data_IF_224509889616
#
_entry.id   IF_224509889616
#
_cell.length_a   1.000
_cell.length_b   1.000
_cell.length_c   1.000
_cell.angle_alpha   90.00
_cell.angle_beta   90.00
_cell.angle_gamma   90.00
#
_symmetry.space_group_name_H-M   'P 1'
#
loop_
_entity.id
_entity.type
_entity.pdbx_description
1 polymer ?
#
# COMPACT_ATOMS: atom_id res chain seq x y z
N UNK A 1 -2.67 26.54 2.72
CA UNK A 1 -3.14 25.98 3.88
C UNK A 1 -4.51 25.53 3.96
N UNK A 2 -5.49 25.48 3.79
CA UNK A 2 -6.67 24.95 3.64
C UNK A 2 -6.51 24.31 2.64
N UNK A 3 -5.95 24.32 1.56
CA UNK A 3 -6.22 23.01 0.24
C UNK A 3 -5.38 22.01 0.88
N UNK A 4 -4.34 22.25 1.69
CA UNK A 4 -3.47 21.43 1.97
C UNK A 4 -4.55 20.25 3.19
N UNK A 5 -5.18 21.13 3.62
CA UNK A 5 -6.04 20.41 4.69
C UNK A 5 -7.23 18.99 4.26
N UNK A 6 -7.43 19.05 3.19
CA UNK A 6 -8.22 18.72 2.31
C UNK A 6 -7.41 16.89 1.78
N UNK A 7 -6.20 17.86 1.51
CA UNK A 7 -5.20 16.66 1.34
C UNK A 7 -5.01 15.61 2.14
N UNK A 8 -4.21 16.00 3.60
CA UNK A 8 -4.16 15.67 4.74
C UNK A 8 -5.27 14.93 5.10
N UNK A 9 -6.39 14.96 4.79
CA UNK A 9 -7.69 14.63 5.86
C UNK A 9 -7.64 12.92 4.57
N UNK A 10 -7.52 13.43 2.85
CA UNK A 10 -7.46 11.94 2.45
C UNK A 10 -6.60 11.12 2.68
N UNK A 11 -5.47 11.76 3.25
CA UNK A 11 -4.47 10.87 3.44
C UNK A 11 -4.26 10.27 4.61
N UNK A 12 -4.91 10.35 5.43
CA UNK A 12 -5.51 10.03 6.55
C UNK A 12 -6.48 9.24 6.43
N UNK A 13 -7.46 9.31 5.44
CA UNK A 13 -8.60 8.13 5.15
C UNK A 13 -7.85 7.18 4.65
N UNK A 14 -6.67 7.29 3.73
CA UNK A 14 -6.18 6.18 3.20
C UNK A 14 -5.53 5.21 3.99
N UNK A 15 -4.39 6.15 4.67
CA UNK A 15 -3.96 5.28 5.69
C UNK A 15 -4.74 3.95 7.01
N UNK A 16 -6.33 4.75 7.14
CA UNK A 16 -6.86 4.20 7.90
C UNK A 16 -7.41 3.24 7.42
N UNK A 17 -7.95 2.94 5.84
CA UNK A 17 -8.72 2.10 5.22
C UNK A 17 -7.87 1.40 4.00
N UNK A 18 -6.81 1.34 3.76
CA UNK A 18 -5.43 0.68 2.89
C UNK A 18 -6.20 -1.12 2.85
N UNK A 19 -6.18 -1.17 4.51
CA UNK A 19 -6.37 -2.82 4.04
C UNK A 19 -8.16 -3.32 3.40
N UNK A 20 -8.95 -2.24 3.75
CA UNK A 20 -10.18 -2.46 2.55
C UNK A 20 -10.10 -2.54 1.33
N UNK A 21 -10.04 -4.04 0.84
CA UNK A 21 -9.50 -3.90 -1.11
C UNK A 21 -10.58 -3.28 -2.07
N UNK A 22 -11.72 -2.90 -1.69
CA UNK A 22 -12.49 -1.81 -2.64
C UNK A 22 -11.85 -0.13 -1.99
N UNK A 23 -11.20 0.23 -1.58
CA UNK A 23 -10.50 1.40 -1.69
C UNK A 23 -10.25 1.81 -2.92
N UNK A 24 -10.82 2.94 -3.42
CA UNK A 24 -10.33 3.93 -4.45
C UNK A 24 -10.98 4.85 -4.63
N UNK A 25 -10.80 5.55 -6.03
CA UNK A 25 -11.32 6.80 -6.17
C UNK A 25 -12.75 7.43 -6.08
N UNK A 26 -13.28 6.45 -6.01
CA UNK A 26 -14.78 6.44 -5.57
C UNK A 26 -15.01 6.21 -4.38
N UNK A 27 -14.81 5.79 -3.35
CA UNK A 27 -14.48 5.48 -1.98
C UNK A 27 -14.48 6.45 -1.65
N UNK A 28 -13.22 7.54 -2.36
CA UNK A 28 -13.01 8.98 -1.65
C UNK A 28 -14.20 9.74 -1.60
N UNK A 29 -14.25 9.58 -3.25
CA UNK A 29 -15.44 10.46 -3.71
C UNK A 29 -16.93 11.02 -2.96
N UNK A 30 -17.32 9.31 -2.58
CA UNK A 30 -18.47 8.95 -1.78
C UNK A 30 -18.03 9.66 -0.04
N UNK A 31 -16.75 9.47 0.56
CA UNK A 31 -16.79 9.69 1.36
C UNK A 31 -16.64 11.36 1.99
N UNK A 32 -15.48 11.63 1.05
CA UNK A 32 -15.26 13.49 0.83
C UNK A 32 -16.40 14.74 0.17
N UNK A 33 -17.35 13.44 -0.60
CA UNK A 33 -18.12 14.71 -1.40
C UNK A 33 -18.01 15.43 -2.07
N UNK A 34 -17.21 14.84 -3.09
CA UNK A 34 -16.56 15.17 -3.88
C UNK A 34 -16.91 14.97 -5.28
N UNK A 35 -16.97 15.22 -6.83
CA UNK A 35 -16.66 14.30 -7.23
C UNK A 35 -15.65 13.99 -8.28
N UNK A 36 -15.26 12.26 -8.59
CA UNK A 36 -14.45 11.64 -8.65
C UNK A 36 -13.30 12.21 -9.69
N UNK A 37 -13.97 13.17 -10.57
CA UNK A 37 -13.24 13.70 -11.20
C UNK A 37 -12.07 14.89 -10.60
N UNK A 38 -12.63 15.71 -9.65
CA UNK A 38 -11.87 16.46 -8.65
C UNK A 38 -10.87 15.81 -7.72
N UNK A 39 -11.23 14.16 -7.40
CA UNK A 39 -10.49 13.82 -6.38
C UNK A 39 -9.22 13.56 -7.16
N UNK A 40 -9.64 12.79 -7.91
CA UNK A 40 -8.34 12.73 -8.93
C UNK A 40 -7.41 13.73 -9.36
N UNK A 41 -7.78 14.59 -9.94
CA UNK A 41 -7.39 15.88 -10.06
C UNK A 41 -6.31 16.20 -8.73
N UNK A 42 -6.70 16.36 -8.08
CA UNK A 42 -6.59 17.33 -6.55
C UNK A 42 -5.40 16.19 -6.08
N UNK A 43 -5.85 15.06 -6.00
CA UNK A 43 -4.42 14.58 -5.43
C UNK A 43 -3.59 14.06 -5.32
N UNK A 44 -3.35 13.98 -7.77
CA UNK A 44 -2.42 14.04 -7.97
C UNK A 44 -1.50 15.38 -7.97
N UNK A 45 -2.43 16.21 -8.06
CA UNK A 45 -1.89 17.90 -7.68
C UNK A 45 -1.46 18.09 -6.51
N UNK A 46 -1.63 17.64 -5.48
CA UNK A 46 -1.05 17.68 -4.24
C UNK A 46 0.03 16.75 -3.82
N UNK A 47 -0.22 15.57 -4.16
CA UNK A 47 0.91 14.37 -4.03
C UNK A 47 1.93 14.24 -4.63
N UNK A 48 1.71 14.66 -5.90
CA UNK A 48 2.97 14.22 -7.07
C UNK A 48 2.27 13.14 -7.80
N UNK A 49 2.12 12.15 -7.38
CA UNK A 49 1.64 10.72 -7.93
C UNK A 49 0.25 10.52 -7.79
N UNK A 50 -0.10 10.31 -8.73
CA UNK A 50 -1.79 9.68 -8.80
C UNK A 50 -2.23 8.75 -7.39
N UNK A 51 -3.80 8.65 -7.10
CA UNK A 51 -4.21 8.35 -6.10
C UNK A 51 -3.81 6.38 -6.13
N UNK A 52 -3.96 5.93 -7.18
CA UNK A 52 -3.77 4.22 -7.41
C UNK A 52 -2.63 4.28 -6.60
N UNK A 53 -1.33 4.92 -7.74
CA UNK A 53 -0.14 4.35 -7.13
C UNK A 53 0.30 5.06 -5.60
N UNK A 54 -0.66 6.20 -4.81
CA UNK A 54 -0.88 6.01 -3.13
C UNK A 54 -0.86 5.03 -2.67
N UNK A 55 -2.10 4.71 -3.26
CA UNK A 55 -2.82 3.32 -2.52
C UNK A 55 -1.82 2.07 -2.92
N UNK A 56 -1.56 2.07 -3.62
CA UNK A 56 -0.38 0.79 -3.48
C UNK A 56 0.79 1.21 -2.55
N UNK A 57 1.53 2.39 -2.53
CA UNK A 57 2.38 2.41 -1.96
C UNK A 57 2.50 2.25 -0.44
N UNK A 58 1.45 2.79 -0.23
CA UNK A 58 0.61 2.29 1.36
C UNK A 58 0.62 0.99 1.59
N UNK A 59 -0.21 0.46 0.79
CA UNK A 59 -0.29 -1.25 1.07
C UNK A 59 0.79 -1.79 1.12
N UNK A 60 1.85 -1.53 -0.06
CA UNK A 60 3.33 -2.35 0.21
C UNK A 60 3.71 -1.81 1.63
N UNK A 61 3.99 -0.73 1.80
CA UNK A 61 4.63 -0.51 3.05
C UNK A 61 3.99 -1.44 4.44
N UNK A 62 2.88 -1.28 4.91
CA UNK A 62 2.77 -2.55 5.19
C UNK A 62 3.17 -4.03 5.12
N UNK A 63 3.13 -4.30 3.88
CA UNK A 63 3.28 -5.83 3.13
C UNK A 63 4.68 -6.27 3.78
N UNK A 64 5.56 -5.03 3.72
CA UNK A 64 7.13 -4.96 3.67
C UNK A 64 7.21 -5.48 5.18
N UNK A 65 6.90 -4.65 5.91
CA UNK A 65 6.42 -5.08 7.91
C UNK A 65 6.36 -7.01 8.00
N UNK A 66 5.18 -6.69 6.75
CA UNK A 66 4.36 -8.47 7.73
C UNK A 66 5.40 -9.45 6.81
N UNK A 67 6.18 -9.27 5.98
CA UNK A 67 7.07 -10.10 5.51
C UNK A 67 7.80 -10.12 6.02
N UNK A 68 8.20 -9.41 6.97
CA UNK A 68 9.79 -9.55 8.01
C UNK A 68 9.19 -10.18 9.32
N UNK A 69 7.76 -10.42 9.54
CA UNK A 69 6.99 -11.35 10.74
C UNK A 69 6.68 -12.32 10.39
N UNK A 70 7.39 -12.99 8.99
CA UNK A 70 6.50 -14.20 8.52
C UNK A 70 5.23 -14.97 8.64
N UNK A 71 4.55 -14.31 8.08
CA UNK A 71 2.96 -14.17 7.97
C UNK A 71 3.18 -14.97 6.55
N UNK A 72 1.95 -15.73 6.27
CA UNK A 72 1.64 -16.55 4.88
C UNK A 72 1.46 -15.21 3.84
N UNK A 73 1.59 -15.45 3.23
CA UNK A 73 1.66 -14.58 1.50
C UNK A 73 0.11 -14.24 1.28
N UNK A 74 -0.89 -15.16 1.80
CA UNK A 74 -2.09 -15.30 1.70
C UNK A 74 -2.99 -14.32 2.49
N UNK A 75 -2.55 -14.51 3.74
CA UNK A 75 -2.68 -13.39 4.76
C UNK A 75 -2.59 -12.08 4.50
N UNK A 76 -1.32 -12.15 4.16
CA UNK A 76 -0.70 -10.62 3.81
C UNK A 76 -1.47 -9.91 2.72
N UNK A 77 -2.06 -11.00 1.94
CA UNK A 77 -2.67 -10.25 0.80
C UNK A 77 -4.01 -9.76 0.70
N UNK A 78 -4.41 -10.05 2.04
CA UNK A 78 -6.02 -10.30 2.38
C UNK A 78 -5.79 -8.83 3.54
N UNK A 79 -4.79 -9.04 4.10
CA UNK A 79 -4.77 -7.96 4.99
C UNK A 79 -4.33 -6.60 4.98
N UNK A 80 -3.84 -6.31 3.87
CA UNK A 80 -2.87 -5.60 3.60
C UNK A 80 -3.71 -5.07 2.29
N UNK A 81 -5.19 -5.21 1.50
CA UNK A 81 -5.81 -4.73 1.00
C UNK A 81 -5.82 -4.75 -0.47
N UNK A 82 -5.03 -6.54 -0.49
CA UNK A 82 -5.35 -6.66 -2.23
C UNK A 82 -6.17 -7.50 -2.91
N UNK A 83 -6.97 -7.99 -1.91
CA UNK A 83 -7.80 -8.87 -2.11
C UNK A 83 -8.04 -10.11 -2.68
N UNK A 84 -6.80 -10.31 -3.67
CA UNK A 84 -6.44 -11.98 -3.76
C UNK A 84 -4.81 -12.09 -3.90
N UNK A 85 -4.49 -13.21 -3.69
CA UNK A 85 -2.66 -13.65 -3.47
C UNK A 85 -2.11 -13.04 -5.21
N UNK A 86 -3.12 -13.54 -6.34
CA UNK A 86 -2.91 -12.79 -7.60
C UNK A 86 -2.66 -11.51 -7.59
N UNK A 87 -3.68 -10.75 -7.36
CA UNK A 87 -2.95 -9.23 -7.20
C UNK A 87 -2.02 -8.83 -6.82
N UNK A 88 -1.98 -9.02 -5.32
CA UNK A 88 -0.92 -8.87 -4.56
C UNK A 88 0.96 -9.20 -5.07
N UNK A 89 0.56 -10.67 -5.86
CA UNK A 89 2.17 -10.75 -6.27
C UNK A 89 2.33 -10.08 -7.62
N UNK A 90 1.64 -9.78 -7.84
CA UNK A 90 1.44 -9.16 -9.29
C UNK A 90 2.29 -7.67 -8.94
N UNK A 91 0.92 -7.01 -8.59
CA UNK A 91 1.26 -5.88 -8.15
C UNK A 91 2.72 -5.19 -7.14
N UNK A 92 3.06 -6.37 -6.01
CA UNK A 92 4.51 -5.84 -5.48
C UNK A 92 5.64 -6.27 -6.42
N UNK A 93 5.39 -7.11 -7.07
CA UNK A 93 6.60 -7.17 -7.94
C UNK A 93 6.77 -6.07 -9.04
N UNK A 94 5.81 -5.56 -9.62
CA UNK A 94 5.74 -4.58 -10.25
C UNK A 94 6.62 -3.27 -9.55
N UNK A 95 6.09 -3.05 -8.32
CA UNK A 95 7.10 -2.12 -7.50
C UNK A 95 8.11 -2.25 -7.40
N UNK A 96 8.21 -3.43 -6.34
CA UNK A 96 9.58 -3.60 -5.83
C UNK A 96 10.72 -4.58 -6.91
N UNK A 97 10.19 -4.57 -7.67
CA UNK A 97 11.00 -5.68 -8.61
C UNK A 97 11.46 -6.67 -8.27
N UNK A 98 11.41 -7.13 -7.29
CA UNK A 98 11.29 -8.53 -7.02
C UNK A 98 10.16 -9.39 -6.10
N UNK A 99 10.28 -10.47 -5.67
CA UNK A 99 9.34 -11.51 -5.62
C UNK A 99 9.10 -11.07 -4.05
N UNK A 100 7.63 -11.06 -3.22
CA UNK A 100 7.47 -11.19 -1.94
C UNK A 100 8.35 -11.96 -1.59
N UNK A 101 8.47 -13.33 -1.76
CA UNK A 101 9.65 -14.28 -1.22
C UNK A 101 10.73 -13.96 -1.38
N UNK A 102 11.57 -13.51 -2.64
CA UNK A 102 12.63 -12.71 -2.86
C UNK A 102 12.93 -12.13 -1.43
N UNK A 103 12.21 -10.83 -1.20
CA UNK A 103 11.93 -9.82 -0.71
C UNK A 103 12.52 -10.68 1.09
N UNK A 104 11.68 -11.35 0.93
CA UNK A 104 11.42 -11.88 2.42
C UNK A 104 13.23 -12.37 3.33
N UNK A 105 13.67 -13.25 1.65
CA UNK A 105 14.92 -14.00 1.63
C UNK A 105 15.78 -12.96 1.51
N UNK A 106 15.95 -11.50 1.36
CA UNK A 106 16.81 -10.82 0.80
C UNK A 106 16.72 -9.98 2.30
N UNK A 107 15.85 -9.78 3.18
CA UNK A 107 15.64 -8.69 4.46
C UNK A 107 15.46 -9.33 5.72
N UNK A 108 14.85 -10.71 5.39
CA UNK A 108 14.34 -11.43 6.42
C UNK A 108 15.61 -12.25 7.15
N UNK A 109 16.10 -13.35 6.41
CA UNK A 109 17.40 -14.09 6.69
C UNK A 109 18.13 -13.59 7.09
N UNK A 110 18.52 -12.23 7.08
CA UNK A 110 19.78 -11.74 7.13
C UNK A 110 20.30 -11.25 8.12
N UNK A 111 19.66 -11.35 8.96
CA UNK A 111 19.52 -10.91 10.77
C UNK A 111 19.92 -12.61 11.11
N UNK A 112 19.52 -13.89 10.93
CA UNK A 112 19.62 -15.24 11.00
C UNK A 112 20.75 -15.31 10.54
N UNK A 113 21.36 -15.22 9.76
CA UNK A 113 22.75 -15.85 8.86
C UNK A 113 23.66 -14.97 9.43
N UNK A 114 23.42 -13.82 9.82
CA UNK A 114 24.55 -12.81 10.62
C UNK A 114 24.96 -13.40 12.15
N UNK A 115 23.80 -13.66 12.47
CA UNK A 115 23.99 -14.89 14.39
C UNK A 115 24.45 -16.16 14.30
N UNK A 116 24.14 -16.47 12.95
CA UNK A 116 25.02 -17.88 12.41
C UNK A 116 26.68 -17.93 12.50
N UNK A 117 26.68 -16.62 12.25
CA UNK A 117 28.35 -16.66 11.99
C UNK A 117 29.39 -15.88 13.27
N UNK A 118 28.80 -16.05 13.98
CA UNK A 118 28.93 -15.48 15.65
C UNK A 118 29.75 -16.49 16.37
#
# INVERSE_FOLDING_TARGET
>A
MKKGRLYLEMRDYIEANYSDATLNVNALSEHFERPAPFVSRYFKEMNGTNLTQYIHKVRLEHVKEKLLQDEKLETIAVTCGFGSLRSFLRIFKQYEGVTPTQYRELHGKKEETTNENI
#
